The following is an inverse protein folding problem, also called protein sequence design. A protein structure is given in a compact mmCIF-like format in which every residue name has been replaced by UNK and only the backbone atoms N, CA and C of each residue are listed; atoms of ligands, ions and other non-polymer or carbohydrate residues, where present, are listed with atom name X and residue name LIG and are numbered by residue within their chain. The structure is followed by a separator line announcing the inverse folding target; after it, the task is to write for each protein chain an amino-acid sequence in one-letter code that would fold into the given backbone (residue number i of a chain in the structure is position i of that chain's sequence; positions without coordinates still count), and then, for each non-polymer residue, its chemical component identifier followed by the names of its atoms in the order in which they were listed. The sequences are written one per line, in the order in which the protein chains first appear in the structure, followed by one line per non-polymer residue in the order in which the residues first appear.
data_IF_161727438346
#
_entry.id   IF_161727438346
#
_cell.length_a   1.000
_cell.length_b   1.000
_cell.length_c   1.000
_cell.angle_alpha   90.00
_cell.angle_beta   90.00
_cell.angle_gamma   90.00
#
_symmetry.space_group_name_H-M   'P 1'
#
loop_
_entity.id
_entity.type
_entity.pdbx_description
1 polymer ?
#
# COMPACT_ATOMS: atom_id res chain seq x y z
N UNK A 1 5.63 -12.14 -11.50
CA UNK A 1 4.94 -11.27 -10.95
C UNK A 1 4.67 -11.97 -9.21
N UNK A 2 4.36 -12.64 -8.98
CA UNK A 2 4.30 -13.45 -7.86
C UNK A 2 5.57 -12.82 -6.83
N UNK A 3 6.73 -12.84 -7.40
CA UNK A 3 7.66 -12.09 -6.14
C UNK A 3 7.88 -10.81 -5.90
N UNK A 4 7.81 -9.98 -6.52
CA UNK A 4 7.68 -8.88 -6.64
C UNK A 4 7.18 -8.17 -4.92
N UNK A 5 6.09 -8.88 -4.79
CA UNK A 5 5.19 -8.33 -3.75
C UNK A 5 5.45 -9.14 -2.65
N UNK A 6 6.21 -10.03 -2.86
CA UNK A 6 6.12 -10.98 -1.24
C UNK A 6 7.15 -10.47 0.24
N UNK A 7 7.64 -9.38 0.01
CA UNK A 7 8.13 -8.67 1.18
C UNK A 7 7.46 -7.56 1.81
N UNK A 8 6.01 -7.12 0.77
CA UNK A 8 5.60 -6.06 1.15
C UNK A 8 4.23 -6.54 2.18
N UNK A 9 3.88 -5.86 3.09
CA UNK A 9 2.88 -6.11 3.97
C UNK A 9 1.81 -4.83 3.82
N UNK A 10 0.32 -4.97 4.02
CA UNK A 10 -0.76 -4.16 4.34
C UNK A 10 -1.07 -4.16 5.51
N UNK A 11 -1.16 -3.27 6.29
CA UNK A 11 -1.79 -3.49 7.57
C UNK A 11 -3.47 -3.32 7.93
N UNK A 12 -3.87 -4.35 8.44
CA UNK A 12 -5.51 -3.99 9.16
C UNK A 12 -6.04 -3.64 10.30
N UNK A 13 -6.30 -2.36 10.25
CA UNK A 13 -6.58 -1.88 12.07
C UNK A 13 -8.14 -1.72 11.76
N UNK A 14 -8.53 -2.50 13.13
CA UNK A 14 -9.98 -2.11 13.26
C UNK A 14 -10.20 -1.46 14.38
N UNK A 15 -11.51 -0.51 14.68
CA UNK A 15 -11.74 0.66 14.93
C UNK A 15 -13.06 -0.06 15.91
N UNK A 16 -12.68 0.43 17.70
CA UNK A 16 -14.19 -0.11 18.08
C UNK A 16 -14.12 0.74 19.42
N UNK A 17 -15.07 0.42 20.86
CA UNK A 17 -15.14 1.00 21.96
C UNK A 17 -15.25 0.48 22.96
N UNK A 18 -14.92 0.96 23.94
CA UNK A 18 -15.22 -0.16 25.23
C UNK A 18 -16.48 0.20 25.80
N UNK A 19 -17.18 0.90 25.22
CA UNK A 19 -18.71 1.11 26.03
C UNK A 19 -19.61 0.06 25.89
N UNK A 20 -18.79 -0.78 24.93
CA UNK A 20 -20.04 -2.26 24.88
C UNK A 20 -19.54 -3.48 25.88
N UNK A 21 -18.45 -3.16 26.53
CA UNK A 21 -18.40 -4.18 27.01
C UNK A 21 -16.99 -4.68 26.29
N UNK A 22 -16.34 -6.01 27.42
CA UNK A 22 -14.60 -6.62 26.68
C UNK A 22 -15.50 -7.70 25.44
N UNK A 23 -16.28 -7.97 26.08
CA UNK A 23 -16.70 -9.02 25.07
C UNK A 23 -17.22 -8.75 23.71
N UNK A 24 -18.00 -7.74 23.78
CA UNK A 24 -17.91 -7.05 22.47
C UNK A 24 -17.09 -6.66 21.50
N UNK A 25 -15.43 -6.29 22.10
CA UNK A 25 -14.01 -5.91 21.82
C UNK A 25 -13.87 -7.74 21.63
N UNK A 26 -13.68 -8.42 22.12
CA UNK A 26 -13.10 -10.26 21.64
C UNK A 26 -13.91 -10.33 20.69
N UNK A 27 -15.50 -10.09 20.30
CA UNK A 27 -16.01 -10.43 19.15
C UNK A 27 -15.59 -9.81 17.61
N UNK A 28 -15.35 -8.63 18.01
CA UNK A 28 -14.86 -7.64 17.02
C UNK A 28 -13.13 -7.93 16.41
N UNK A 29 -12.40 -8.00 17.44
CA UNK A 29 -11.06 -9.02 17.20
C UNK A 29 -11.08 -11.03 16.35
N UNK A 30 -11.83 -11.70 16.60
CA UNK A 30 -12.76 -12.41 16.00
C UNK A 30 -12.74 -12.25 14.36
N UNK A 31 -14.00 -10.97 14.51
CA UNK A 31 -13.99 -10.73 13.10
C UNK A 31 -12.95 -10.52 12.59
N UNK A 32 -12.64 -9.31 12.77
CA UNK A 32 -11.38 -8.76 11.72
C UNK A 32 -10.07 -9.28 11.36
N UNK A 33 -9.94 -10.76 12.46
CA UNK A 33 -8.75 -11.70 11.80
C UNK A 33 -9.52 -12.46 11.10
N UNK A 34 -10.95 -13.08 11.07
CA UNK A 34 -11.65 -14.29 9.90
C UNK A 34 -11.33 -13.38 8.75
N UNK A 35 -11.44 -11.92 8.80
CA UNK A 35 -11.40 -10.84 7.50
C UNK A 35 -10.02 -10.71 6.64
N UNK A 36 -8.98 -10.83 7.69
CA UNK A 36 -7.91 -10.59 7.22
C UNK A 36 -7.32 -12.15 6.80
N UNK A 37 -7.67 -13.27 7.21
CA UNK A 37 -7.77 -14.59 6.71
C UNK A 37 -8.46 -14.94 5.59
N UNK A 38 -9.70 -14.60 5.42
CA UNK A 38 -10.59 -14.00 4.07
C UNK A 38 -9.80 -13.38 2.89
N UNK A 39 -9.46 -12.49 3.61
CA UNK A 39 -8.67 -11.19 2.26
C UNK A 39 -7.61 -12.15 1.98
N UNK A 40 -6.74 -12.57 3.02
CA UNK A 40 -5.36 -13.41 2.36
C UNK A 40 -5.84 -14.62 1.24
N UNK A 41 -6.44 -15.44 1.60
CA UNK A 41 -7.40 -16.55 0.97
C UNK A 41 -7.74 -16.45 -0.52
N UNK A 42 -8.53 -15.54 -0.53
CA UNK A 42 -9.43 -14.86 -1.85
C UNK A 42 -8.41 -14.79 -3.34
N UNK A 43 -6.80 -15.52 -3.05
CA UNK A 43 -6.22 -15.64 -4.24
C UNK A 43 -6.01 -14.39 -4.91
N UNK A 44 -7.02 -12.84 -4.79
CA UNK A 44 -7.33 -11.40 -5.42
C UNK A 44 -6.38 -10.67 -5.07
N UNK A 45 -5.62 -10.62 -3.85
CA UNK A 45 -5.09 -9.40 -3.27
C UNK A 45 -3.07 -9.79 -3.26
N UNK A 46 -2.28 -8.84 -4.18
CA UNK A 46 -0.93 -9.41 -4.18
C UNK A 46 -0.14 -9.02 -3.50
N UNK A 47 -0.90 -8.74 -2.30
CA UNK A 47 0.29 -7.99 -1.35
C UNK A 47 -0.37 -8.78 0.25
N UNK A 48 0.66 -9.15 1.00
CA UNK A 48 -0.20 -9.69 2.56
C UNK A 48 -0.80 -8.83 3.61
N UNK A 49 -2.25 -9.40 3.70
CA UNK A 49 -2.79 -8.19 4.70
C UNK A 49 -2.32 -8.56 6.11
N UNK A 50 -1.93 -7.98 7.05
CA UNK A 50 -1.58 -8.38 8.19
C UNK A 50 -2.33 -7.50 9.19
N UNK A 51 -3.29 -8.02 10.55
CA UNK A 51 -3.80 -7.99 11.21
C UNK A 51 -3.11 -7.34 12.52
N UNK A 52 -3.09 -5.47 12.31
CA UNK A 52 -2.13 -4.66 13.73
C UNK A 52 -2.85 -4.50 14.54
N UNK A 53 -4.06 -5.18 14.70
CA UNK A 53 -4.51 -4.80 15.93
C UNK A 53 -6.60 -4.28 15.86
N UNK A 54 -6.85 -4.33 17.11
CA UNK A 54 -8.23 -3.34 17.23
C UNK A 54 -7.71 -2.39 18.15
N UNK A 55 -8.19 -0.55 17.82
CA UNK A 55 -7.77 0.35 18.57
C UNK A 55 -8.62 0.58 19.00
N UNK A 56 -8.79 1.03 20.56
CA UNK A 56 -9.98 1.41 21.37
C UNK A 56 -9.94 3.19 22.34
N UNK A 57 -8.74 3.60 21.51
CA UNK A 57 -8.34 4.89 22.31
C UNK A 57 -7.36 5.48 21.36
N UNK A 58 -7.59 6.97 21.67
CA UNK A 58 -6.40 7.67 20.53
C UNK A 58 -5.39 6.89 21.20
N UNK A 59 -4.37 6.67 21.98
CA UNK A 59 -3.37 6.60 21.99
C UNK A 59 -2.99 5.16 21.21
N UNK A 60 -3.81 4.12 21.61
CA UNK A 60 -3.27 2.63 21.13
C UNK A 60 -3.75 3.17 19.08
N UNK A 61 -4.54 3.90 18.70
CA UNK A 61 -4.47 4.62 17.36
C UNK A 61 -3.11 5.27 16.71
N UNK A 62 -2.59 5.75 17.95
CA UNK A 62 -1.62 6.50 17.13
C UNK A 62 -0.16 5.90 17.57
N UNK A 63 -0.47 4.64 18.12
CA UNK A 63 0.67 3.60 18.30
C UNK A 63 0.89 2.78 17.30
N UNK A 64 -0.24 2.24 16.66
CA UNK A 64 -0.27 1.71 15.37
C UNK A 64 0.03 2.18 14.16
N UNK A 65 -0.01 3.61 14.46
CA UNK A 65 0.26 4.64 13.10
C UNK A 65 1.58 4.63 13.40
N UNK A 66 2.11 5.17 14.15
CA UNK A 66 3.42 5.38 14.49
C UNK A 66 4.59 3.60 13.94
N UNK A 67 4.18 2.92 14.29
CA UNK A 67 4.95 1.03 14.03
C UNK A 67 4.49 1.04 12.66
N UNK A 68 3.31 1.50 12.24
CA UNK A 68 3.07 1.41 10.47
C UNK A 68 4.27 2.42 10.13
N UNK A 69 4.05 3.30 10.31
CA UNK A 69 5.44 4.59 9.71
C UNK A 69 6.84 3.74 9.78
N UNK A 70 7.19 3.31 10.69
CA UNK A 70 8.68 2.67 10.94
C UNK A 70 9.20 1.35 10.12
N UNK A 71 8.07 0.79 10.14
CA UNK A 71 8.09 -0.52 9.48
C UNK A 71 7.92 -0.53 8.01
N UNK A 72 9.92 -1.03 7.59
CA UNK A 72 9.80 -1.07 6.48
C UNK A 72 8.96 -2.09 4.98
N UNK A 73 8.17 -3.23 5.74
CA UNK A 73 7.40 -4.13 4.97
C UNK A 73 5.99 -3.34 5.28
N UNK A 74 5.88 -2.78 6.20
CA UNK A 74 4.62 -2.13 5.55
C UNK A 74 4.01 -0.79 4.44
N UNK A 75 3.29 -0.96 3.64
CA UNK A 75 3.52 0.01 2.72
C UNK A 75 2.22 0.25 2.62
N UNK A 76 1.30 0.07 3.42
CA UNK A 76 -0.05 1.03 3.63
C UNK A 76 -1.05 0.43 4.84
N UNK A 77 -1.82 1.05 5.02
CA UNK A 77 -3.01 0.45 6.45
C UNK A 77 -4.33 0.73 5.94
N UNK A 78 -4.87 -0.32 6.08
CA UNK A 78 -6.50 -0.62 5.95
C UNK A 78 -7.47 0.03 7.61
N UNK A 79 -7.73 0.80 7.22
CA UNK A 79 -8.91 1.20 8.21
C UNK A 79 -10.31 0.27 8.34
N UNK A 80 -10.93 -0.17 9.20
CA UNK A 80 -12.62 -0.64 9.48
C UNK A 80 -13.29 -0.24 10.73
N UNK A 81 -13.88 0.37 10.43
CA UNK A 81 -14.76 0.69 11.93
C UNK A 81 -15.90 -0.45 12.51
N UNK A 82 -15.99 -1.65 12.60
CA UNK A 82 -16.59 -2.74 13.27
C UNK A 82 -18.06 -2.41 13.84
N UNK A 83 -17.69 -1.94 14.99
CA UNK A 83 -18.68 -1.22 15.88
C UNK A 83 -18.52 0.37 15.73
N UNK A 84 -19.27 1.23 16.44
CA UNK A 84 -19.14 2.60 16.71
C UNK A 84 -17.61 2.87 17.18
N UNK A 85 -16.87 3.47 16.24
CA UNK A 85 -15.24 3.85 16.90
C UNK A 85 -15.51 5.82 17.07
N UNK A 86 -15.53 6.41 18.14
CA UNK A 86 -15.56 7.47 18.13
C UNK A 86 -14.20 8.29 17.24
N UNK A 87 -14.99 8.64 16.19
CA UNK A 87 -13.65 9.36 15.45
C UNK A 87 -12.74 10.60 15.79
N UNK A 88 -13.36 10.95 16.58
CA UNK A 88 -12.28 11.66 17.90
C UNK A 88 -10.93 11.25 17.70
N UNK A 89 -11.03 9.62 18.42
CA UNK A 89 -9.47 9.12 18.75
C UNK A 89 -9.07 8.83 17.85
N UNK A 90 -8.61 9.05 16.20
CA UNK A 90 -8.16 8.66 15.53
C UNK A 90 -7.41 10.10 14.87
N UNK A 91 -7.91 11.33 15.44
CA UNK A 91 -7.15 12.69 14.83
C UNK A 91 -5.95 12.42 14.84
N UNK A 92 -5.07 12.27 16.07
CA UNK A 92 -3.48 12.19 16.19
C UNK A 92 -3.17 10.79 15.30
N UNK A 93 -3.21 10.15 15.29
CA UNK A 93 -2.99 8.82 14.77
C UNK A 93 -3.18 9.23 12.47
N UNK A 94 -3.69 9.54 12.67
CA UNK A 94 -4.36 10.23 10.99
C UNK A 94 -3.52 11.37 10.65
N UNK A 95 -3.26 11.95 11.34
CA UNK A 95 -2.28 13.33 11.96
C UNK A 95 -0.63 12.76 11.10
N UNK A 96 -0.05 11.47 11.96
CA UNK A 96 1.35 11.12 12.22
C UNK A 96 1.15 10.02 11.17
N UNK A 97 0.42 9.43 10.98
CA UNK A 97 0.18 8.09 9.68
C UNK A 97 1.21 8.83 8.39
N UNK A 98 2.14 8.34 7.77
CA UNK A 98 2.81 8.80 6.46
C UNK A 98 2.25 7.55 5.34
N UNK A 99 1.52 6.24 5.89
CA UNK A 99 1.81 5.32 4.36
C UNK A 99 0.65 5.67 4.03
N UNK A 100 0.05 5.13 2.50
CA UNK A 100 -1.31 5.53 1.97
C UNK A 100 -2.23 4.69 3.27
N UNK A 101 -3.77 5.14 3.35
CA UNK A 101 -4.58 4.91 3.53
C UNK A 101 -5.39 4.80 2.56
N UNK A 102 -6.26 3.02 3.04
CA UNK A 102 -7.31 2.89 2.49
C UNK A 102 -8.77 2.74 3.94
N UNK A 103 -9.43 3.28 3.55
CA UNK A 103 -11.10 3.31 4.24
C UNK A 103 -11.81 2.47 3.47
N UNK A 104 -11.67 1.27 4.46
CA UNK A 104 -12.85 0.22 3.81
C UNK A 104 -14.09 0.16 4.80
N UNK A 105 -15.19 0.82 3.92
CA UNK A 105 -16.48 0.70 4.17
C UNK A 105 -16.75 -0.51 4.25
N UNK A 106 -17.15 -1.43 4.70
CA UNK A 106 -17.77 -2.98 4.92
C UNK A 106 -18.89 -2.95 5.64
N UNK A 107 -19.46 -3.87 5.74
CA UNK A 107 -20.10 -4.77 7.25
C UNK A 107 -19.70 -6.08 6.89
N UNK A 108 -19.39 -6.80 8.62
CA UNK A 108 -18.93 -8.24 8.68
C UNK A 108 -20.55 -9.04 8.06
N UNK A 109 -21.09 -8.65 7.95
CA UNK A 109 -22.35 -9.82 7.69
C UNK A 109 -22.45 -9.43 6.14
N UNK A 110 -23.05 -10.23 5.68
CA UNK A 110 -23.29 -9.70 3.96
C UNK A 110 -24.85 -9.70 4.10
N UNK A 111 -25.70 -9.59 5.12
CA UNK A 111 -26.97 -9.55 5.17
C UNK A 111 -27.45 -9.50 6.61
N UNK A 112 -28.77 -8.52 6.59
CA UNK A 112 -28.87 -8.29 8.33
C UNK A 112 -29.66 -9.25 8.44
N UNK A 113 -29.83 -10.20 9.36
CA UNK A 113 -30.70 -11.17 9.86
C UNK A 113 -31.93 -10.83 10.80
N UNK A 114 -32.89 -10.04 9.67
CA UNK A 114 -34.22 -9.52 10.02
C UNK A 114 -34.86 -10.05 11.09
N UNK A 115 -35.00 -11.52 11.41
CA UNK A 115 -35.57 -12.28 12.11
C UNK A 115 -34.84 -12.89 13.45
N UNK A 116 -33.84 -12.23 13.82
CA UNK A 116 -33.06 -12.24 14.64
C UNK A 116 -32.19 -10.97 15.29
N UNK A 117 -32.65 -10.01 14.19
CA UNK A 117 -31.83 -8.71 14.85
C UNK A 117 -32.09 -8.24 16.58
N UNK A 118 -31.39 -7.79 17.03
CA UNK A 118 -31.74 -7.17 18.72
C UNK A 118 -30.37 -6.13 18.52
N UNK A 119 -30.50 -5.52 19.79
CA UNK A 119 -29.59 -4.14 20.10
C UNK A 119 -28.12 -4.78 20.24
N UNK A 120 -27.82 -6.17 20.53
CA UNK A 120 -26.42 -6.39 20.36
C UNK A 120 -25.96 -6.46 19.50
N UNK A 121 -26.69 -7.02 18.50
CA UNK A 121 -26.27 -7.30 17.29
C UNK A 121 -26.32 -5.73 16.27
N UNK A 122 -27.18 -4.66 16.76
CA UNK A 122 -26.78 -3.31 16.54
C UNK A 122 -25.60 -2.44 16.81
N UNK A 123 -25.17 -2.67 18.01
CA UNK A 123 -24.26 -2.29 18.89
C UNK A 123 -22.70 -2.51 18.34
N UNK A 124 -22.57 -4.27 17.73
CA UNK A 124 -21.57 -4.87 17.03
C UNK A 124 -21.61 -4.61 15.60
N UNK A 125 -22.61 -4.12 15.41
CA UNK A 125 -22.56 -4.21 13.89
C UNK A 125 -22.62 -2.64 13.08
N UNK A 126 -22.10 -1.19 13.64
CA UNK A 126 -22.19 -0.19 13.37
C UNK A 126 -21.09 0.09 12.65
N UNK A 127 -20.82 -0.44 11.65
CA UNK A 127 -19.81 0.13 10.57
C UNK A 127 -20.14 1.64 9.43
N UNK A 128 -21.61 0.99 9.32
CA UNK A 128 -22.15 2.53 8.65
C UNK A 128 -21.87 3.83 9.40
N UNK A 129 -21.86 3.79 10.69
CA UNK A 129 -22.21 5.13 12.05
C UNK A 129 -20.88 5.36 11.66
N UNK A 130 -19.87 4.58 12.25
CA UNK A 130 -18.79 4.85 12.51
C UNK A 130 -17.46 5.05 11.52
N UNK A 131 -17.74 4.80 10.38
CA UNK A 131 -17.28 5.13 8.81
C UNK A 131 -17.70 6.12 8.45
N UNK A 132 -18.68 6.76 8.40
CA UNK A 132 -19.46 7.86 8.10
C UNK A 132 -18.56 8.95 8.73
N UNK A 133 -18.50 8.88 10.38
CA UNK A 133 -17.45 9.60 11.55
C UNK A 133 -15.97 9.86 10.99
N UNK A 134 -15.68 8.88 10.85
CA UNK A 134 -14.43 8.47 10.24
C UNK A 134 -13.97 9.43 9.15
N UNK A 135 -14.85 9.43 8.13
CA UNK A 135 -14.83 9.69 6.38
C UNK A 135 -14.35 11.38 6.92
N UNK A 136 -15.68 11.92 7.79
CA UNK A 136 -15.60 13.17 8.16
C UNK A 136 -14.10 13.85 8.81
N UNK A 137 -13.89 12.98 9.72
CA UNK A 137 -12.52 13.58 10.42
C UNK A 137 -11.24 13.42 8.98
N UNK A 138 -11.06 12.52 8.37
CA UNK A 138 -10.12 12.60 7.50
C UNK A 138 -10.60 13.09 6.39
N UNK A 139 -12.03 13.78 6.37
CA UNK A 139 -12.07 14.93 5.21
C UNK A 139 -11.85 16.26 6.23
N UNK A 140 -11.96 16.49 7.14
CA UNK A 140 -11.81 17.62 8.27
C UNK A 140 -9.42 18.39 8.23
N UNK A 141 -9.30 16.57 8.32
CA UNK A 141 -7.65 16.58 8.27
C UNK A 141 -7.22 16.50 6.98
N UNK A 142 -7.78 16.78 6.05
CA UNK A 142 -7.74 16.90 4.38
C UNK A 142 -6.84 15.35 4.04
N UNK A 143 -6.98 14.40 4.97
CA UNK A 143 -6.38 13.37 4.91
C UNK A 143 -6.57 12.26 3.30
N UNK A 144 -5.44 12.53 2.51
CA UNK A 144 -5.69 11.57 1.50
C UNK A 144 -5.60 10.24 1.50
N UNK A 145 -6.76 9.40 0.87
CA UNK A 145 -7.12 8.15 1.22
C UNK A 145 -8.08 7.49 -0.12
N UNK A 146 -7.97 6.55 0.05
CA UNK A 146 -8.41 5.57 -1.16
C UNK A 146 -9.75 5.15 -0.15
N UNK A 147 -10.54 5.19 -0.46
CA UNK A 147 -12.40 4.52 -0.21
C UNK A 147 -12.63 3.74 -0.96
N UNK A 148 -13.00 2.18 -0.45
CA UNK A 148 -13.58 0.99 -0.46
C UNK A 148 -14.76 0.60 -0.31
N UNK A 149 -15.92 0.68 -0.80
CA UNK A 149 -17.32 -0.01 -0.15
C UNK A 149 -17.67 -0.88 -1.13
N UNK A 150 -18.16 -1.75 0.20
CA UNK A 150 -18.85 -2.92 -0.49
C UNK A 150 -18.34 -4.48 0.44
N UNK A 151 -18.83 -5.72 0.14
CA UNK A 151 -19.04 -6.63 1.39
C UNK A 151 -17.36 -7.30 0.96
N UNK A 152 -16.93 -7.71 2.13
CA UNK A 152 -15.86 -7.75 1.91
C UNK A 152 -15.24 -9.21 1.36
N UNK A 153 -16.04 -9.91 0.91
CA UNK A 153 -16.01 -11.37 0.17
C UNK A 153 -16.36 -11.19 -1.13
N UNK A 154 -16.54 -10.25 -1.65
CA UNK A 154 -17.14 -9.79 -2.98
C UNK A 154 -15.75 -9.78 -3.92
N UNK A 155 -15.40 -9.89 -5.04
CA UNK A 155 -14.41 -10.16 -5.64
C UNK A 155 -14.37 -9.08 -6.36
N UNK A 156 -15.73 -8.16 -6.27
CA UNK A 156 -15.18 -7.08 -7.43
C UNK A 156 -14.84 -5.48 -6.27
N UNK A 157 -15.31 -5.90 -4.87
CA UNK A 157 -14.79 -5.00 -3.80
C UNK A 157 -13.16 -5.79 -3.63
N UNK A 158 -12.75 -6.16 -3.65
CA UNK A 158 -11.74 -7.16 -2.89
C UNK A 158 -10.41 -7.04 -4.47
N UNK A 159 -10.89 -6.78 -5.51
CA UNK A 159 -10.44 -6.04 -6.81
C UNK A 159 -9.98 -4.85 -6.69
N UNK A 160 -10.94 -4.05 -6.84
CA UNK A 160 -10.58 -2.54 -6.08
C UNK A 160 -10.13 -2.37 -4.94
N UNK A 161 -9.63 -3.23 -3.63
CA UNK A 161 -8.39 -3.21 -2.86
C UNK A 161 -7.02 -3.69 -3.58
N UNK A 162 -7.08 -4.70 -3.87
CA UNK A 162 -5.80 -5.35 -5.07
C UNK A 162 -5.06 -4.17 -6.01
N UNK A 163 -5.92 -3.20 -6.76
CA UNK A 163 -5.70 -2.39 -7.52
C UNK A 163 -4.97 -1.00 -6.26
N UNK A 164 -5.30 -0.49 -5.36
CA UNK A 164 -5.15 0.08 -4.49
C UNK A 164 -3.48 -0.87 -3.59
N UNK A 165 -3.41 -1.90 -3.43
CA UNK A 165 -2.33 -2.04 -2.94
C UNK A 165 -1.21 -2.10 -3.79
N UNK A 166 -1.37 -2.60 -5.46
CA UNK A 166 -0.56 -2.11 -6.17
C UNK A 166 -0.04 -0.70 -6.09
N UNK A 167 -1.12 0.52 -6.24
CA UNK A 167 -0.17 1.62 -5.88
C UNK A 167 0.62 1.69 -4.54
N UNK A 168 0.23 1.39 -3.45
CA UNK A 168 1.13 1.16 -2.19
C UNK A 168 2.29 1.21 -2.31
N UNK A 169 2.48 -0.19 -3.34
CA UNK A 169 3.90 -1.04 -3.53
C UNK A 169 4.64 -0.46 -4.28
N UNK A 170 4.03 0.27 -5.72
CA UNK A 170 4.87 1.77 -6.14
C UNK A 170 5.00 2.91 -5.60
N UNK A 171 4.16 3.36 -4.47
CA UNK A 171 4.94 4.56 -3.83
C UNK A 171 5.81 4.09 -2.73
N UNK A 172 5.84 2.25 -2.43
CA UNK A 172 7.34 1.99 -1.21
C UNK A 172 8.06 2.05 -2.13
N UNK A 173 7.89 1.71 -3.73
CA UNK A 173 8.98 1.39 -4.18
C UNK A 173 10.05 2.84 -4.82
N UNK A 174 9.09 3.51 -5.14
CA UNK A 174 9.46 4.55 -5.44
C UNK A 174 10.09 5.97 -4.78
N UNK A 175 9.84 5.43 -3.36
CA UNK A 175 10.89 5.89 -2.12
C UNK A 175 12.49 5.63 -2.11
N UNK A 176 12.72 4.42 -2.89
CA UNK A 176 14.07 3.56 -2.88
C UNK A 176 14.61 3.73 -3.97
N UNK A 177 13.86 3.97 -5.49
CA UNK A 177 14.54 4.15 -6.23
C UNK A 177 15.59 5.37 -6.32
N UNK A 178 16.51 4.14 -7.12
CA UNK A 178 17.94 5.89 -8.05
C UNK A 178 17.65 5.62 -9.39
N UNK A 179 17.53 6.44 -10.21
CA UNK A 179 17.21 6.83 -11.33
C UNK A 179 18.78 7.46 -12.06
N UNK A 180 19.20 6.94 -12.54
CA UNK A 180 20.67 7.19 -12.82
C UNK A 180 20.67 7.33 -14.29
N UNK A 181 21.40 8.82 -14.39
CA UNK A 181 21.55 9.29 -16.03
C UNK A 181 22.99 9.79 -16.44
N UNK A 182 22.95 9.17 -17.58
CA UNK A 182 24.29 8.87 -18.04
C UNK A 182 24.93 10.58 -18.88
N UNK A 183 24.92 11.02 -18.62
CA UNK A 183 25.37 12.11 -19.46
C UNK A 183 24.55 13.27 -18.38
N UNK A 184 24.51 14.79 -19.03
CA UNK A 184 23.75 15.87 -18.95
C UNK A 184 22.14 15.96 -19.57
N UNK A 185 21.77 17.21 -19.59
CA UNK A 185 20.37 17.84 -20.63
C UNK A 185 21.27 17.91 -21.38
N UNK A 186 20.38 17.99 -22.83
CA UNK A 186 20.70 17.90 -24.13
C UNK A 186 20.30 19.89 -24.39
N UNK A 187 21.43 20.68 -24.79
CA UNK A 187 21.40 21.57 -25.66
C UNK A 187 20.27 21.95 -26.27
N UNK A 188 19.53 23.20 -25.80
CA UNK A 188 18.27 23.64 -26.43
C UNK A 188 16.63 22.42 -26.74
N UNK A 189 17.22 21.76 -25.83
CA UNK A 189 16.01 20.38 -25.54
C UNK A 189 15.41 20.18 -24.50
N UNK A 190 14.24 21.37 -24.23
CA UNK A 190 13.51 21.33 -22.93
C UNK A 190 13.27 20.21 -22.34
N UNK A 191 12.56 18.90 -22.93
CA UNK A 191 12.33 17.90 -22.32
C UNK A 191 13.54 17.47 -20.92
N UNK A 192 14.71 17.90 -21.51
CA UNK A 192 15.76 16.97 -20.99
C UNK A 192 16.06 17.90 -19.70
N UNK A 193 15.43 18.99 -19.85
CA UNK A 193 15.74 19.62 -18.68
C UNK A 193 14.55 19.58 -17.58
N UNK A 194 15.02 18.57 -16.27
CA UNK A 194 13.84 18.50 -15.27
C UNK A 194 14.06 19.01 -13.81
N UNK A 195 13.83 19.49 -13.37
CA UNK A 195 13.37 20.01 -11.79
C UNK A 195 13.87 18.19 -10.79
N UNK A 196 14.62 18.02 -10.78
CA UNK A 196 15.44 16.95 -9.78
C UNK A 196 15.02 17.11 -8.16
N UNK A 197 14.69 18.30 -8.15
CA UNK A 197 14.55 18.14 -6.37
C UNK A 197 12.67 18.23 -5.99
N UNK A 198 12.10 18.81 -7.37
CA UNK A 198 10.79 18.49 -7.26
C UNK A 198 10.46 17.09 -7.67
N UNK A 199 10.97 16.67 -8.59
CA UNK A 199 11.00 15.14 -8.61
C UNK A 199 10.98 14.17 -7.52
N UNK A 200 11.53 14.39 -7.01
CA UNK A 200 12.20 13.82 -5.69
C UNK A 200 11.07 13.70 -4.63
N UNK A 201 10.53 15.47 -4.44
CA UNK A 201 9.96 15.71 -3.12
C UNK A 201 8.32 15.18 -3.49
N UNK A 202 7.58 15.09 -4.68
CA UNK A 202 6.63 15.15 -5.26
C UNK A 202 6.54 13.42 -5.61
N UNK A 203 7.50 12.73 -6.60
CA UNK A 203 7.78 11.20 -6.79
C UNK A 203 8.41 10.31 -6.22
N UNK A 204 9.11 10.56 -4.84
CA UNK A 204 10.20 9.96 -3.74
C UNK A 204 11.52 9.32 -4.83
N UNK A 205 12.13 9.20 -6.39
CA UNK A 205 12.89 9.21 -6.75
C UNK A 205 13.64 10.03 -6.60
N UNK A 206 14.80 9.17 -6.17
CA UNK A 206 16.41 9.62 -6.42
C UNK A 206 16.92 10.04 -7.77
N UNK A 207 16.98 11.08 -8.09
CA UNK A 207 18.18 11.47 -9.84
C UNK A 207 19.10 11.29 -9.85
N UNK A 208 20.14 10.86 -9.81
CA UNK A 208 21.48 11.18 -10.12
C UNK A 208 22.22 11.25 -11.32
N UNK A 209 23.41 11.63 -11.47
CA UNK A 209 24.02 11.11 -13.10
C UNK A 209 25.60 11.40 -12.75
N UNK A 210 25.78 10.05 -14.15
CA UNK A 210 26.85 9.39 -13.99
C UNK A 210 28.03 10.65 -15.18
N UNK A 211 29.16 10.98 -15.31
CA UNK A 211 29.81 11.77 -15.94
C UNK A 211 30.04 11.01 -17.26
N UNK A 212 29.99 11.53 -18.53
CA UNK A 212 30.91 10.69 -19.39
C UNK A 212 31.93 9.70 -19.43
N UNK A 213 32.83 10.94 -18.80
CA UNK A 213 34.26 10.22 -18.52
C UNK A 213 34.20 9.49 -17.59
N UNK A 214 33.37 9.22 -16.85
CA UNK A 214 33.59 7.78 -15.98
C UNK A 214 33.03 6.78 -16.82
N UNK A 215 32.20 6.66 -17.26
CA UNK A 215 31.40 5.67 -18.08
C UNK A 215 32.68 5.25 -18.97
N UNK A 216 33.60 6.47 -19.71
CA UNK A 216 34.47 5.80 -20.41
C UNK A 216 35.52 5.00 -19.67
N UNK A 217 35.88 5.24 -18.69
CA UNK A 217 36.78 4.82 -18.30
C UNK A 217 36.38 3.20 -17.76
N UNK A 218 34.92 3.26 -17.26
CA UNK A 218 34.87 1.79 -17.13
C UNK A 218 34.65 1.02 -18.73
N UNK A 219 34.20 1.59 -19.74
CA UNK A 219 33.98 0.66 -21.14
C UNK A 219 35.27 0.34 -21.25
N UNK A 220 36.89 0.99 -21.06
CA UNK A 220 38.35 0.73 -21.21
C UNK A 220 38.15 -0.55 -20.24
N UNK A 221 37.64 -0.98 -19.18
CA UNK A 221 37.81 -2.30 -18.78
C UNK A 221 37.17 -3.22 -18.82
N UNK A 222 36.27 -3.19 -19.75
CA UNK A 222 35.43 -4.42 -20.36
C UNK A 222 36.06 -4.79 -21.40
N UNK A 223 35.88 -6.65 -21.20
CA UNK A 223 36.73 -7.28 -21.97
C UNK A 223 36.53 -7.91 -23.22
N UNK A 224 36.94 -7.97 -24.11
CA UNK A 224 35.93 -8.91 -25.58
C UNK A 224 35.07 -10.12 -25.19
N UNK A 225 36.03 -11.41 -24.66
CA UNK A 225 35.45 -12.03 -24.17
C UNK A 225 34.05 -12.05 -23.13
N UNK A 226 33.73 -11.08 -22.94
CA UNK A 226 32.75 -10.36 -21.10
C UNK A 226 31.31 -10.04 -22.32
N UNK A 227 32.00 -9.16 -23.61
CA UNK A 227 31.05 -8.75 -24.29
C UNK A 227 30.22 -9.98 -25.41
N UNK A 228 31.23 -10.72 -25.96
CA UNK A 228 31.15 -12.30 -26.62
C UNK A 228 30.22 -13.11 -25.93
N UNK A 229 30.27 -13.37 -24.45
CA UNK A 229 29.40 -13.84 -23.58
C UNK A 229 27.83 -13.31 -23.62
N UNK A 230 27.83 -12.02 -23.07
CA UNK A 230 26.58 -10.99 -23.52
C UNK A 230 25.76 -11.75 -25.06
N UNK A 231 27.00 -11.26 -25.48
CA UNK A 231 26.01 -11.20 -27.02
C UNK A 231 25.18 -13.13 -27.09
N UNK A 232 26.39 -13.69 -27.08
CA UNK A 232 25.93 -15.46 -27.38
C UNK A 232 24.96 -15.94 -26.40
N UNK A 233 25.20 -15.93 -24.74
CA UNK A 233 24.66 -16.23 -23.95
C UNK A 233 23.16 -15.50 -23.48
N UNK A 234 23.10 -14.47 -23.76
CA UNK A 234 21.90 -13.19 -23.57
C UNK A 234 21.26 -13.18 -24.81
N UNK A 235 22.09 -12.41 -26.17
CA UNK A 235 21.17 -11.89 -26.75
C UNK A 235 20.60 -12.37 -27.98
N UNK A 236 21.07 -13.82 -28.40
CA UNK A 236 21.15 -14.82 -29.64
C UNK A 236 20.03 -16.00 -28.93
N UNK A 237 20.40 -16.69 -27.39
CA UNK A 237 19.20 -17.25 -26.87
C UNK A 237 17.55 -16.27 -26.47
N UNK A 238 17.62 -14.79 -26.11
CA UNK A 238 16.62 -14.19 -25.84
C UNK A 238 15.82 -13.50 -26.55
N UNK A 239 16.46 -13.36 -27.74
CA UNK A 239 15.80 -12.42 -28.83
C UNK A 239 16.06 -13.10 -29.86
N UNK A 240 14.87 -12.68 -30.98
CA UNK A 240 15.24 -13.12 -32.31
C UNK A 240 16.14 -11.82 -32.94
N UNK A 241 17.04 -12.53 -33.44
CA UNK A 241 18.03 -11.61 -33.61
C UNK A 241 17.91 -11.43 -35.51
N UNK A 242 18.11 -10.29 -36.36
CA UNK A 242 18.28 -10.51 -37.69
C UNK A 242 19.43 -10.96 -38.21
N UNK A 243 19.49 -11.92 -39.11
CA UNK A 243 20.79 -12.67 -39.22
C UNK A 243 21.67 -11.87 -39.91
N UNK A 244 21.54 -10.43 -40.20
CA UNK A 244 22.28 -9.32 -40.89
C UNK A 244 23.39 -8.32 -39.51
N UNK A 245 22.71 -9.06 -38.38
CA UNK A 245 23.57 -8.14 -37.09
C UNK A 245 23.80 -9.52 -36.03
N UNK A 246 24.36 -11.05 -36.89
CA UNK A 246 24.69 -12.12 -36.05
C UNK A 246 26.18 -12.13 -36.41
N UNK A 247 27.26 -11.22 -37.19
CA UNK A 247 28.03 -11.24 -37.57
C UNK A 247 29.04 -9.90 -37.17
#
# INVERSE_FOLDING_TARGET
MEKAFNDFEVWFVTGAQLLYGGDAVKQVDGHSKEMVDGLNNSGILPVKVVYAGTANSSKEVADVMSRANINNKCIGVICWMHTFSPAKMWIKGMQILRKPLLHFHTQYNEKIPYDTIDMDFMNLNQSAHGDREFAHILSRLRKPRKTVIGYWKDPKTLNHIAVWERVCAGVADAQDCLIIRFGDQMNNVAVTDGDKVAFEQVLGYHVDYVQFSTVMEFFDTIKDESVDALVHDVYFKEYAVADALKD
#
